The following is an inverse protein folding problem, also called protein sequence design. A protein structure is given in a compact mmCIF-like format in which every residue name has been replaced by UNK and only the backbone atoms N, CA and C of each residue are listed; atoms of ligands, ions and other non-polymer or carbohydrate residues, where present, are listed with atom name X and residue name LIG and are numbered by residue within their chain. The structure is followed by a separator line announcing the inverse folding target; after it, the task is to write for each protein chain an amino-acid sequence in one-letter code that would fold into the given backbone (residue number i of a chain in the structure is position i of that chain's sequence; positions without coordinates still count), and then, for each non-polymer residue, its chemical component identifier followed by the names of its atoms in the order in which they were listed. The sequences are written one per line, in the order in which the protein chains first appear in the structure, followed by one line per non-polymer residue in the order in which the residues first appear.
data_IF_371323038895
#
_entry.id   IF_371323038895
#
_cell.length_a   1.000
_cell.length_b   1.000
_cell.length_c   1.000
_cell.angle_alpha   90.00
_cell.angle_beta   90.00
_cell.angle_gamma   90.00
#
_symmetry.space_group_name_H-M   'P 1'
#
loop_
_entity.id
_entity.type
_entity.pdbx_description
1 polymer ?
#
# COMPACT_ATOMS: atom_id res chain seq x y z
N UNK A 1 -2.61 14.10 -22.34
CA UNK A 1 -2.14 12.72 -21.71
C UNK A 1 -1.20 12.64 -20.60
N UNK A 2 -1.99 12.23 -19.41
CA UNK A 2 -1.24 12.51 -18.41
C UNK A 2 -0.43 10.83 -18.49
N UNK A 3 1.01 10.99 -17.70
CA UNK A 3 1.75 10.23 -18.66
C UNK A 3 1.84 9.21 -16.86
N UNK A 4 2.12 7.50 -17.06
CA UNK A 4 2.05 6.62 -16.06
C UNK A 4 2.92 7.05 -15.09
N UNK A 5 3.78 7.68 -15.23
CA UNK A 5 4.62 8.55 -13.66
C UNK A 5 4.04 9.84 -13.75
N UNK A 6 3.32 10.86 -13.90
CA UNK A 6 2.87 11.48 -13.48
C UNK A 6 1.76 11.22 -12.53
N UNK A 7 0.23 9.83 -13.04
CA UNK A 7 -0.30 9.54 -11.81
C UNK A 7 0.22 8.79 -10.65
N UNK A 8 1.79 8.10 -11.00
CA UNK A 8 2.26 7.47 -9.60
C UNK A 8 2.76 9.03 -8.71
N UNK A 9 2.78 10.01 -9.23
CA UNK A 9 3.30 11.11 -8.11
C UNK A 9 2.36 12.10 -7.68
N UNK A 10 0.97 11.68 -8.17
CA UNK A 10 -0.03 12.41 -6.98
C UNK A 10 0.26 11.98 -6.08
N UNK A 11 -0.09 13.19 -4.85
CA UNK A 11 -0.27 13.33 -3.43
C UNK A 11 -1.13 12.11 -3.16
N UNK A 12 -2.33 11.37 -3.46
CA UNK A 12 -3.26 10.36 -2.96
C UNK A 12 -2.53 9.18 -2.97
N UNK A 13 -1.55 9.13 -4.03
CA UNK A 13 -0.87 7.72 -4.43
C UNK A 13 0.32 7.91 -3.41
N UNK A 14 1.21 8.83 -3.51
CA UNK A 14 2.28 8.79 -2.22
C UNK A 14 1.59 8.34 -0.84
N UNK A 15 0.62 9.05 -0.44
CA UNK A 15 -0.24 8.77 0.85
C UNK A 15 -0.36 6.92 0.72
N UNK A 16 -1.11 6.24 -0.30
CA UNK A 16 -0.73 4.81 -0.47
C UNK A 16 -0.08 4.31 -0.26
N UNK A 17 1.32 4.61 -0.80
CA UNK A 17 2.44 3.97 -0.68
C UNK A 17 3.13 4.24 1.01
N UNK A 18 3.28 5.13 1.52
CA UNK A 18 3.74 5.73 2.83
C UNK A 18 2.75 5.18 3.81
N UNK A 19 1.60 5.08 3.99
CA UNK A 19 0.63 4.16 4.68
C UNK A 19 0.63 2.84 4.29
N UNK A 20 0.61 2.21 3.35
CA UNK A 20 1.02 0.84 3.41
C UNK A 20 2.46 0.43 3.70
N UNK A 21 3.62 1.09 3.40
CA UNK A 21 4.68 0.91 4.28
C UNK A 21 4.67 0.89 5.70
N UNK A 22 4.13 1.84 6.60
CA UNK A 22 3.79 1.98 8.28
C UNK A 22 3.08 0.79 8.04
N UNK A 23 2.17 0.29 8.04
CA UNK A 23 1.19 -0.54 8.14
C UNK A 23 1.87 -2.03 8.10
N UNK A 24 3.16 -2.14 7.10
CA UNK A 24 3.76 -3.23 7.13
C UNK A 24 4.83 -3.54 8.08
N UNK A 25 5.39 -2.04 8.48
CA UNK A 25 6.31 -1.85 9.74
C UNK A 25 6.13 -2.31 10.63
N UNK A 26 4.59 -1.62 11.20
CA UNK A 26 3.73 -1.60 12.78
C UNK A 26 3.11 -3.45 12.68
N UNK A 27 3.13 -4.05 11.72
CA UNK A 27 2.78 -5.21 11.75
C UNK A 27 3.92 -6.18 11.79
N UNK A 28 5.10 -5.94 11.82
CA UNK A 28 6.49 -6.27 11.56
C UNK A 28 6.42 -7.40 12.78
N UNK A 29 5.85 -7.34 14.37
CA UNK A 29 6.07 -8.00 15.42
C UNK A 29 5.20 -9.77 15.06
N UNK A 30 3.84 -9.40 14.31
CA UNK A 30 2.98 -10.54 14.07
C UNK A 30 3.83 -11.72 12.85
N UNK A 31 5.28 -11.07 11.86
CA UNK A 31 5.60 -11.89 11.38
C UNK A 31 5.55 -11.02 9.92
N UNK A 32 6.44 -11.49 8.64
CA UNK A 32 6.02 -10.59 7.57
C UNK A 32 5.20 -11.15 6.88
N UNK A 33 4.61 -12.35 6.90
CA UNK A 33 3.67 -13.20 5.53
C UNK A 33 2.45 -12.35 6.26
N UNK A 34 2.07 -12.19 7.63
CA UNK A 34 0.71 -11.59 8.30
C UNK A 34 0.46 -9.86 8.22
N UNK A 35 2.10 -9.29 8.15
CA UNK A 35 2.16 -7.65 7.89
C UNK A 35 1.81 -7.90 6.07
N UNK A 36 2.27 -8.71 5.45
CA UNK A 36 2.11 -8.28 4.29
C UNK A 36 0.28 -8.29 3.77
N UNK A 37 0.44 -9.73 4.38
CA UNK A 37 -1.44 -10.02 4.07
C UNK A 37 -2.99 -9.29 4.42
N UNK A 38 -2.07 -8.79 5.33
CA UNK A 38 -2.98 -7.84 6.36
C UNK A 38 -2.88 -6.34 5.82
N UNK A 39 -1.78 -5.86 5.14
CA UNK A 39 -1.28 -4.40 4.12
C UNK A 39 -2.33 -4.40 3.09
N UNK A 40 -2.62 -5.74 2.51
CA UNK A 40 -2.67 -5.61 1.03
C UNK A 40 -4.07 -5.77 1.51
N UNK A 41 -4.93 -6.62 2.46
CA UNK A 41 -6.63 -6.76 2.94
C UNK A 41 -6.57 -5.64 2.96
N UNK A 42 -6.43 -4.31 3.92
CA UNK A 42 -6.62 -3.18 4.46
C UNK A 42 -6.93 -2.18 3.09
N UNK A 43 -5.94 -2.19 2.50
CA UNK A 43 -5.52 -1.37 0.85
C UNK A 43 -6.74 -1.91 -0.09
N UNK A 44 -7.23 -2.97 -0.49
CA UNK A 44 -7.84 -3.78 -0.93
C UNK A 44 -9.37 -3.40 -0.77
N UNK A 45 -9.56 -3.30 0.87
CA UNK A 45 -10.88 -3.44 1.39
C UNK A 45 -11.12 -1.74 1.45
N UNK A 46 -10.08 -1.15 1.35
CA UNK A 46 -10.32 0.23 0.97
C UNK A 46 -10.76 0.75 -0.13
N UNK A 47 -9.91 -0.01 -1.06
CA UNK A 47 -10.43 0.03 -2.74
C UNK A 47 -11.70 -0.53 -3.06
N UNK A 48 -12.19 -1.24 -2.67
CA UNK A 48 -13.55 -2.08 -2.48
C UNK A 48 -14.26 -1.02 -1.78
N UNK A 49 -14.22 -0.50 -0.70
CA UNK A 49 -15.18 0.95 0.27
C UNK A 49 -15.88 2.05 -0.95
N UNK A 50 -14.10 2.16 -1.51
CA UNK A 50 -14.53 3.59 -2.24
C UNK A 50 -15.04 2.84 -3.32
N UNK A 51 -15.27 1.74 -4.43
CA UNK A 51 -16.32 1.37 -5.43
C UNK A 51 -17.54 1.96 -4.90
N UNK A 52 -18.39 1.50 -3.22
CA UNK A 52 -19.16 1.82 -3.64
C UNK A 52 -19.67 2.74 -2.75
N UNK A 53 -19.16 3.61 -1.78
CA UNK A 53 -19.30 4.81 -0.89
C UNK A 53 -18.41 5.72 -1.71
N UNK A 54 -17.69 6.26 -2.41
CA UNK A 54 -16.35 6.99 -2.50
C UNK A 54 -16.36 6.99 -4.04
N UNK A 55 -15.05 7.64 -4.07
CA UNK A 55 -14.57 7.95 -5.73
C UNK A 55 -14.36 6.40 -6.82
N UNK A 56 -14.44 5.51 -6.64
CA UNK A 56 -14.74 4.37 -7.21
C UNK A 56 -12.90 3.36 -7.15
N UNK A 57 -12.76 2.40 -7.33
CA UNK A 57 -11.79 0.95 -7.86
C UNK A 57 -10.78 1.85 -8.51
N UNK A 58 -9.74 2.39 -7.86
CA UNK A 58 -8.20 2.55 -8.64
C UNK A 58 -7.48 1.53 -8.27
N UNK A 59 -7.23 1.43 -9.60
CA UNK A 59 -5.54 0.14 -9.82
C UNK A 59 -4.65 0.79 -9.76
N UNK A 60 -4.33 1.99 -9.61
CA UNK A 60 -3.34 2.78 -9.50
C UNK A 60 -2.85 3.07 -7.55
N UNK A 61 -3.76 3.14 -6.71
CA UNK A 61 -3.91 3.09 -6.00
C UNK A 61 -3.77 1.50 -5.29
N UNK A 62 -4.42 0.36 -5.63
CA UNK A 62 -3.27 -1.04 -5.47
C UNK A 62 -1.82 -0.94 -5.60
N UNK A 63 -1.36 -0.97 -6.98
CA UNK A 63 -0.19 -0.35 -7.49
C UNK A 63 0.88 0.51 -6.22
N UNK A 64 0.21 1.68 -5.85
CA UNK A 64 0.49 2.26 -4.87
C UNK A 64 0.74 1.54 -3.44
N UNK A 65 -0.21 1.19 -2.96
CA UNK A 65 -0.14 0.12 -1.70
C UNK A 65 0.79 -1.03 -2.04
N UNK A 66 0.90 -1.69 -3.09
CA UNK A 66 2.11 -3.17 -3.16
C UNK A 66 2.89 -2.33 -2.80
N UNK A 67 3.80 -1.65 -3.84
CA UNK A 67 5.10 -0.55 -3.52
C UNK A 67 5.21 -0.57 -2.21
N UNK A 68 4.48 0.06 -1.95
CA UNK A 68 4.57 0.21 -0.15
C UNK A 68 4.67 -0.09 0.89
N UNK A 69 3.72 -1.70 0.42
CA UNK A 69 3.92 -2.90 1.27
C UNK A 69 5.70 -3.67 1.14
N UNK A 70 5.81 -3.51 -0.21
CA UNK A 70 6.81 -4.33 -0.25
C UNK A 70 8.36 -3.47 -0.07
N UNK A 71 7.99 -2.26 0.23
CA UNK A 71 9.07 -0.87 1.15
C UNK A 71 9.25 -1.18 2.43
N UNK A 72 8.15 -1.71 2.79
CA UNK A 72 8.25 -1.86 3.99
C UNK A 72 8.60 -3.25 4.94
N UNK A 73 8.38 -4.32 3.56
CA UNK A 73 8.84 -5.20 3.85
C UNK A 73 10.56 -5.50 3.83
N UNK A 74 11.22 -4.88 2.73
CA UNK A 74 12.72 -4.30 2.43
C UNK A 74 13.26 -3.77 3.78
N UNK A 75 12.48 -3.19 4.19
CA UNK A 75 13.10 -2.65 5.87
C UNK A 75 13.30 -3.22 6.71
N UNK A 76 11.90 -4.47 6.94
CA UNK A 76 11.78 -5.54 7.84
C UNK A 76 13.21 -6.37 7.67
N UNK A 77 13.47 -6.76 5.98
CA UNK A 77 14.02 -7.92 6.04
C UNK A 77 15.95 -7.41 5.59
N UNK A 78 16.52 -5.84 6.11
CA UNK A 78 17.37 -5.61 6.17
C UNK A 78 17.79 -5.16 7.19
N UNK A 79 16.98 -4.93 8.50
CA UNK A 79 16.97 -4.28 9.64
C UNK A 79 16.34 -4.79 10.69
N UNK A 80 15.51 -6.23 10.29
CA UNK A 80 14.88 -6.40 11.38
C UNK A 80 15.69 -8.08 11.53
N UNK A 81 16.54 -8.49 11.36
CA UNK A 81 17.77 -9.33 11.85
C UNK A 81 18.48 -9.27 13.22
#
# INVERSE_FOLDING_TARGET
MVTFWQRLRERDKQQHFFVSSVLVLCSAPFGLPVALAGTFAIGLGKEVWDRFYGSGFCWYDMLANTLGALAGAGVILLFGG
#
